data_IF_454087239298
#
_entry.id   IF_454087239298
#
_cell.length_a   1.000
_cell.length_b   1.000
_cell.length_c   1.000
_cell.angle_alpha   90.00
_cell.angle_beta   90.00
_cell.angle_gamma   90.00
#
_symmetry.space_group_name_H-M   'P 1'
#
loop_
_entity.id
_entity.type
_entity.pdbx_description
1 polymer ?
#
# COMPACT_ATOMS: atom_id res chain seq x y z
N UNK A 1 -9.03 16.03 3.62
CA UNK A 1 -8.28 15.86 4.73
C UNK A 1 -8.69 14.43 5.37
N UNK A 2 -8.13 13.61 6.15
CA UNK A 2 -8.24 11.99 6.51
C UNK A 2 -7.02 12.40 7.78
N UNK A 3 -7.34 11.26 9.32
CA UNK A 3 -6.78 11.13 9.72
C UNK A 3 -5.54 9.97 9.62
N UNK A 4 -4.48 10.35 9.81
CA UNK A 4 -3.14 9.20 9.05
C UNK A 4 -2.99 8.68 10.52
N UNK A 5 -4.25 7.89 10.99
CA UNK A 5 -4.14 6.93 12.50
C UNK A 5 -5.33 5.64 12.31
N UNK A 6 -5.91 5.60 11.60
CA UNK A 6 -6.49 4.51 11.57
C UNK A 6 -6.68 2.89 11.97
N UNK A 7 -5.42 2.95 12.30
CA UNK A 7 -4.70 1.45 12.99
C UNK A 7 -4.34 2.00 14.14
N UNK A 8 -4.70 1.02 15.27
CA UNK A 8 -4.16 1.15 16.71
C UNK A 8 -2.84 1.30 17.08
N UNK A 9 -2.86 2.26 17.60
CA UNK A 9 -1.40 2.63 18.86
C UNK A 9 -0.56 1.85 18.34
N UNK A 10 -0.24 0.34 18.55
CA UNK A 10 0.58 -0.74 18.92
C UNK A 10 0.91 -1.36 17.58
N UNK A 11 0.33 -0.91 16.51
CA UNK A 11 0.24 -1.47 15.00
C UNK A 11 1.50 -0.81 14.48
N UNK A 12 2.30 -1.66 14.14
CA UNK A 12 2.97 -0.88 13.17
C UNK A 12 2.59 -0.85 11.40
N UNK A 13 2.37 0.54 10.75
CA UNK A 13 2.19 0.43 9.32
C UNK A 13 3.03 0.23 8.38
N UNK A 14 3.34 -0.46 7.84
CA UNK A 14 4.62 -1.24 7.27
C UNK A 14 4.83 -0.11 5.71
N UNK A 15 5.94 0.31 5.49
CA UNK A 15 5.93 0.77 4.34
C UNK A 15 5.40 0.27 3.08
N UNK A 16 4.51 1.30 1.93
CA UNK A 16 3.92 1.64 1.05
C UNK A 16 3.91 2.67 0.59
N UNK A 17 3.26 2.74 -0.89
CA UNK A 17 2.92 3.62 -1.50
C UNK A 17 1.58 4.17 -1.54
N UNK A 18 0.99 5.13 -1.19
CA UNK A 18 -0.77 5.37 -0.53
C UNK A 18 -1.44 4.99 -2.22
N UNK A 19 -1.83 4.27 -1.81
CA UNK A 19 -3.06 3.79 -2.79
C UNK A 19 -2.81 2.87 -4.21
N UNK A 20 -1.33 2.57 -3.89
CA UNK A 20 -0.72 1.71 -5.21
C UNK A 20 -1.12 0.57 -5.45
N UNK A 21 -1.67 0.01 -4.57
CA UNK A 21 -2.71 -1.46 -4.98
C UNK A 21 -4.14 -1.32 -5.51
N UNK A 22 -4.17 0.01 -5.92
CA UNK A 22 -5.58 0.27 -6.52
C UNK A 22 -5.40 1.26 -8.15
N UNK A 23 -6.31 0.77 -9.09
CA UNK A 23 -5.83 1.61 -10.10
C UNK A 23 -5.83 3.09 -10.05
N UNK A 24 -6.33 3.91 -8.98
CA UNK A 24 -6.35 5.09 -8.58
C UNK A 24 -5.57 5.78 -7.32
N UNK A 25 -4.64 6.44 -7.61
CA UNK A 25 -3.52 7.17 -6.72
C UNK A 25 -3.45 8.20 -6.82
N UNK A 26 -2.91 8.97 -5.34
CA UNK A 26 -2.87 10.52 -5.20
C UNK A 26 -1.44 10.27 -5.42
N UNK A 27 -0.52 11.37 -6.83
CA UNK A 27 0.63 11.90 -6.18
C UNK A 27 1.36 12.36 -5.36
N UNK A 28 0.72 13.52 -4.66
CA UNK A 28 0.91 14.25 -3.51
C UNK A 28 0.18 13.95 -2.56
N UNK A 29 0.79 13.46 -1.66
CA UNK A 29 1.01 13.21 0.17
C UNK A 29 1.28 14.52 1.14
N UNK A 30 0.55 15.10 1.99
CA UNK A 30 0.92 16.23 2.58
C UNK A 30 -0.10 15.43 4.09
N UNK A 31 1.37 15.36 4.46
CA UNK A 31 1.19 15.02 5.76
C UNK A 31 1.44 16.25 7.32
N UNK A 32 -0.20 16.70 8.56
CA UNK A 32 0.41 17.75 8.89
C UNK A 32 0.26 17.14 10.29
N UNK A 33 1.14 17.53 11.35
CA UNK A 33 1.42 17.23 12.52
C UNK A 33 0.34 17.88 13.96
N UNK A 34 -1.09 17.99 13.75
CA UNK A 34 -1.83 18.38 14.94
C UNK A 34 -1.15 18.33 16.52
N UNK A 35 -1.27 17.15 16.59
CA UNK A 35 -0.79 16.65 17.93
C UNK A 35 0.40 15.89 18.00
N UNK A 36 1.86 15.84 18.14
CA UNK A 36 3.25 14.76 18.31
C UNK A 36 2.36 13.87 19.28
N UNK A 37 3.28 12.74 19.43
CA UNK A 37 3.52 12.09 20.25
C UNK A 37 3.99 11.61 21.37
N UNK A 38 3.50 11.29 22.58
CA UNK A 38 4.68 11.38 23.57
C UNK A 38 5.30 10.56 23.65
N UNK A 39 6.01 9.05 22.82
CA UNK A 39 6.68 8.85 22.84
C UNK A 39 6.86 7.72 21.56
N UNK A 40 7.77 7.79 20.39
CA UNK A 40 8.24 7.41 19.28
C UNK A 40 6.72 7.68 18.31
N UNK A 41 6.18 7.16 17.36
CA UNK A 41 5.15 6.87 16.61
C UNK A 41 5.79 8.07 15.25
N UNK A 42 6.93 7.71 15.20
CA UNK A 42 7.64 8.64 13.65
C UNK A 42 6.95 8.02 12.51
N UNK A 43 7.38 8.83 11.68
CA UNK A 43 6.80 8.49 9.95
C UNK A 43 8.31 8.14 8.95
N UNK A 44 8.39 6.74 8.86
CA UNK A 44 9.56 6.30 8.48
C UNK A 44 9.17 6.90 6.67
N UNK A 45 10.42 6.52 5.91
CA UNK A 45 10.31 7.19 4.81
C UNK A 45 11.62 6.66 3.97
N UNK A 46 11.34 6.18 2.86
CA UNK A 46 12.37 5.10 1.95
C UNK A 46 11.65 5.53 0.66
N UNK A 47 13.16 5.82 0.05
CA UNK A 47 13.12 6.14 -1.23
C UNK A 47 13.09 5.01 -2.13
N UNK A 48 11.67 4.77 -3.22
CA UNK A 48 11.77 3.44 -3.72
C UNK A 48 12.27 3.45 -5.35
N UNK A 49 13.04 4.31 -5.60
CA UNK A 49 13.80 4.42 -6.69
C UNK A 49 15.41 3.86 -6.28
N UNK A 50 15.97 4.33 -5.05
CA UNK A 50 17.13 3.69 -5.00
C UNK A 50 16.67 1.98 -4.33
N UNK A 51 15.53 2.17 -3.85
CA UNK A 51 15.16 0.73 -3.63
C UNK A 51 15.72 -0.44 -4.97
N UNK A 52 14.75 -0.07 -5.97
CA UNK A 52 14.20 -0.53 -7.16
C UNK A 52 16.19 -1.13 -7.47
N UNK A 53 16.68 0.55 -7.35
CA UNK A 53 18.21 0.00 -8.44
C UNK A 53 19.19 -1.08 -7.51
N UNK A 54 19.02 -1.13 -6.00
CA UNK A 54 19.69 -2.17 -5.37
C UNK A 54 18.55 -3.41 -5.11
N UNK A 55 17.75 -3.29 -5.67
CA UNK A 55 16.67 -4.60 -5.59
C UNK A 55 17.35 -5.18 -7.40
N UNK A 56 17.39 -4.39 -8.19
CA UNK A 56 18.28 -5.17 -9.43
C UNK A 56 18.91 -5.14 -9.77
N UNK A 57 20.30 -5.04 -8.53
CA UNK A 57 21.82 -5.55 -8.68
C UNK A 57 21.59 -6.65 -8.23
N UNK A 58 21.07 -7.12 -6.81
CA UNK A 58 20.76 -8.35 -6.39
C UNK A 58 19.50 -9.24 -6.95
N UNK A 59 18.55 -9.13 -7.61
CA UNK A 59 17.94 -9.93 -8.20
C UNK A 59 17.00 -9.35 -9.34
N UNK A 60 17.84 -9.19 -10.28
CA UNK A 60 17.59 -8.34 -11.72
C UNK A 60 16.19 -9.45 -12.33
N UNK A 61 16.63 -10.51 -12.33
CA UNK A 61 15.29 -11.36 -12.97
C UNK A 61 13.96 -11.09 -12.34
N UNK A 62 13.85 -10.79 -10.67
CA UNK A 62 12.86 -10.51 -10.08
C UNK A 62 12.31 -9.12 -10.50
N UNK A 63 13.25 -8.26 -10.58
CA UNK A 63 12.74 -6.76 -11.19
C UNK A 63 12.36 -6.57 -12.93
N UNK A 64 12.69 -7.77 -13.62
CA UNK A 64 12.41 -7.62 -14.68
C UNK A 64 10.93 -8.51 -14.50
N UNK A 65 10.30 -9.31 -14.02
CA UNK A 65 9.26 -9.73 -13.61
C UNK A 65 8.30 -9.40 -13.27
N UNK A 66 8.55 -7.88 -11.77
CA UNK A 66 7.56 -6.89 -11.86
C UNK A 66 7.82 -6.08 -12.79
N UNK A 67 8.13 -5.45 -14.02
CA UNK A 67 8.23 -4.55 -14.92
C UNK A 67 7.34 -5.12 -15.91
N UNK A 68 7.20 -6.69 -16.48
CA UNK A 68 6.73 -7.18 -17.71
C UNK A 68 5.50 -7.68 -17.13
N UNK A 69 5.12 -8.30 -15.78
CA UNK A 69 3.90 -8.73 -15.28
C UNK A 69 2.91 -8.27 -14.57
N UNK A 70 4.14 -6.99 -14.09
CA UNK A 70 2.97 -5.99 -12.75
C UNK A 70 3.05 -6.90 -11.69
N UNK A 71 2.07 -6.53 -10.86
CA UNK A 71 1.83 -7.09 -9.53
C UNK A 71 0.07 -7.22 -9.48
N UNK A 72 -0.71 -7.95 -9.17
CA UNK A 72 -2.15 -8.15 -8.10
C UNK A 72 -2.06 -8.22 -6.66
N UNK A 73 -3.13 -7.99 -6.32
CA UNK A 73 -3.21 -8.08 -5.26
C UNK A 73 -4.69 -8.25 -4.63
N UNK A 74 -4.39 -9.42 -3.69
CA UNK A 74 -5.96 -10.05 -3.18
C UNK A 74 -6.30 -9.29 -1.88
N UNK A 75 -7.21 -8.53 -1.23
CA UNK A 75 -7.83 -8.75 -0.11
C UNK A 75 -9.07 -9.27 0.27
N UNK A 76 -9.38 -9.57 1.39
CA UNK A 76 -10.85 -10.06 2.15
C UNK A 76 -11.33 -9.57 2.82
N UNK A 77 -11.71 -8.08 2.19
CA UNK A 77 -13.19 -6.99 3.53
C UNK A 77 -13.82 -7.99 4.02
N UNK A 78 -14.07 -7.52 5.35
CA UNK A 78 -15.40 -7.72 6.71
C UNK A 78 -16.27 -6.99 5.89
N UNK A 79 -17.81 -7.80 6.50
CA UNK A 79 -18.98 -7.13 6.19
C UNK A 79 -19.04 -5.46 7.00
N UNK A 80 -18.33 -5.72 8.25
CA UNK A 80 -18.44 -4.56 9.10
C UNK A 80 -17.03 -3.91 9.17
N UNK A 81 -17.00 -3.20 9.66
CA UNK A 81 -15.58 -2.65 10.15
C UNK A 81 -15.00 -3.39 11.96
N UNK A 82 -14.16 -3.84 11.66
CA UNK A 82 -13.34 -4.70 12.41
C UNK A 82 -12.27 -3.94 12.97
N UNK A 83 -12.41 -2.77 14.31
CA UNK A 83 -11.43 -2.25 14.72
C UNK A 83 -9.74 -2.82 15.39
N UNK A 84 -10.30 -4.17 15.50
CA UNK A 84 -8.70 -4.63 16.39
C UNK A 84 -8.32 -5.34 15.32
N UNK A 85 -8.48 -5.11 13.67
CA UNK A 85 -7.75 -5.22 12.65
C UNK A 85 -7.08 -4.58 11.44
N UNK A 86 -5.69 -4.45 11.36
CA UNK A 86 -5.15 -3.18 10.23
C UNK A 86 -5.80 -3.65 9.13
N UNK A 87 -6.50 -4.71 8.71
CA UNK A 87 -7.43 -5.07 7.48
C UNK A 87 -8.97 -5.03 7.54
N UNK A 88 -9.09 -4.78 9.13
CA UNK A 88 -10.63 -4.65 9.23
C UNK A 88 -11.43 -3.41 8.41
N UNK A 89 -11.18 -2.60 7.70
CA UNK A 89 -12.13 -1.74 7.09
C UNK A 89 -12.99 -2.25 6.21
N UNK A 90 -14.05 -2.74 6.32
CA UNK A 90 -15.12 -3.47 5.98
C UNK A 90 -15.24 -2.51 3.88
N UNK A 91 -16.15 -3.82 3.40
CA UNK A 91 -15.80 -3.58 1.90
C UNK A 91 -16.94 -1.92 1.33
N UNK A 92 -17.39 -1.43 1.87
CA UNK A 92 -18.60 -0.47 2.32
C UNK A 92 -18.14 0.54 2.43
N UNK A 93 -17.06 0.66 3.32
CA UNK A 93 -16.21 1.93 3.70
C UNK A 93 -15.22 1.80 2.74
N UNK A 94 -14.37 0.94 2.42
CA UNK A 94 -13.39 0.98 1.44
C UNK A 94 -13.42 0.95 0.09
N UNK A 95 -14.66 0.70 -0.76
CA UNK A 95 -15.02 1.26 -1.96
C UNK A 95 -15.99 2.80 -1.79
N UNK A 96 -16.81 3.03 -0.43
CA UNK A 96 -17.34 4.45 -0.90
C UNK A 96 -18.50 3.97 -1.40
N UNK A 97 -19.39 2.73 -0.79
CA UNK A 97 -20.49 2.49 -1.23
C UNK A 97 -21.26 1.93 -0.19
N UNK A 98 -23.16 1.93 -0.18
CA UNK A 98 -23.80 1.41 0.91
C UNK A 98 -24.59 0.17 0.09
N UNK A 99 -23.97 -0.36 0.11
CA UNK A 99 -24.98 -2.00 -0.93
C UNK A 99 -24.09 -2.54 -1.87
N UNK A 100 -24.29 -4.08 -1.99
CA UNK A 100 -23.51 -5.02 -2.71
C UNK A 100 -23.45 -4.75 -4.05
N UNK A 101 -24.90 -4.54 -4.45
CA UNK A 101 -24.56 -3.98 -6.25
C UNK A 101 -23.74 -2.59 -6.47
N UNK A 102 -23.98 -1.59 -5.84
CA UNK A 102 -22.95 -0.24 -6.17
C UNK A 102 -21.70 -0.84 -5.65
N UNK A 103 -21.33 -2.03 -4.60
CA UNK A 103 -19.85 -2.68 -4.36
C UNK A 103 -19.19 -3.34 -6.30
N UNK A 104 -20.47 -4.11 -6.48
CA UNK A 104 -19.95 -4.61 -7.75
C UNK A 104 -19.77 -4.06 -8.74
N UNK A 105 -20.55 -3.03 -9.29
CA UNK A 105 -20.38 -1.88 -10.40
C UNK A 105 -18.99 -0.80 -9.58
N UNK A 106 -19.05 -0.79 -8.85
CA UNK A 106 -17.86 -0.22 -8.31
C UNK A 106 -16.16 -1.10 -8.43
N UNK A 107 -16.47 -2.32 -8.58
CA UNK A 107 -15.64 -3.09 -8.58
C UNK A 107 -15.40 -3.46 -10.26
N UNK A 108 -16.40 -3.87 -11.24
CA UNK A 108 -16.30 -3.57 -12.90
C UNK A 108 -16.28 -2.68 -12.95
N UNK A 109 -15.99 -1.05 -12.87
CA UNK A 109 -15.62 0.41 -12.96
C UNK A 109 -13.65 0.21 -13.13
N UNK A 110 -13.32 -0.77 -11.75
CA UNK A 110 -12.06 -0.74 -11.43
C UNK A 110 -11.41 -1.56 -12.49
N UNK A 111 -12.18 -3.09 -12.89
CA UNK A 111 -11.90 -4.19 -13.15
C UNK A 111 -11.26 -5.03 -12.03
N UNK A 112 -11.54 -5.06 -11.44
CA UNK A 112 -11.18 -6.08 -10.04
C UNK A 112 -12.44 -7.31 -10.47
N UNK A 113 -11.85 -8.52 -10.17
CA UNK A 113 -12.46 -9.63 -9.99
C UNK A 113 -13.17 -10.14 -8.73
N UNK A 114 -13.90 -10.33 -8.22
CA UNK A 114 -14.62 -10.36 -6.59
C UNK A 114 -15.24 -11.76 -6.40
N UNK A 115 -15.07 -12.34 -5.30
CA UNK A 115 -16.10 -13.36 -4.61
C UNK A 115 -16.71 -12.65 -3.07
N UNK A 116 -17.97 -12.72 -3.22
CA UNK A 116 -18.42 -12.98 -1.91
C UNK A 116 -18.16 -14.27 -0.98
N UNK A 117 -18.33 -14.17 0.05
CA UNK A 117 -18.09 -15.31 1.14
C UNK A 117 -19.79 -15.15 1.67
N UNK A 118 -19.97 -16.40 2.50
CA UNK A 118 -21.15 -16.83 3.32
C UNK A 118 -21.42 -15.68 4.66
N UNK A 119 -20.01 -15.33 4.86
CA UNK A 119 -19.98 -14.58 6.17
C UNK A 119 -20.03 -13.23 5.43
N UNK A 120 -20.52 -12.83 4.79
CA UNK A 120 -21.12 -11.29 4.15
C UNK A 120 -19.72 -10.67 3.51
N UNK A 121 -18.15 -10.90 4.18
CA UNK A 121 -17.30 -10.66 3.37
C UNK A 121 -16.82 -10.68 1.99
N UNK A 122 -16.02 -10.09 1.77
CA UNK A 122 -15.71 -9.62 0.39
C UNK A 122 -14.55 -9.89 -0.40
N UNK A 123 -13.99 -10.80 -0.90
CA UNK A 123 -12.60 -11.20 -1.65
C UNK A 123 -12.70 -9.93 -2.63
N UNK A 124 -11.65 -9.25 -3.48
CA UNK A 124 -11.44 -8.61 -3.67
C UNK A 124 -10.20 -8.94 -4.59
N UNK A 125 -9.61 -8.96 -5.72
CA UNK A 125 -8.40 -9.15 -6.75
C UNK A 125 -8.33 -7.76 -7.84
N UNK A 126 -7.24 -7.23 -7.63
CA UNK A 126 -7.43 -6.13 -8.60
C UNK A 126 -6.76 -6.77 -10.12
N UNK A 127 -6.88 -5.83 -11.05
CA UNK A 127 -6.12 -6.18 -12.50
C UNK A 127 -4.56 -6.60 -11.95
N UNK A 128 -4.03 -6.81 -13.25
CA UNK A 128 -2.23 -6.39 -12.79
C UNK A 128 -2.40 -4.73 -13.08
N UNK A 129 -1.61 -4.87 -12.15
CA UNK A 129 -0.94 -3.10 -11.74
C UNK A 129 0.53 -2.92 -12.14
N UNK A 130 1.32 -2.10 -12.68
CA UNK A 130 2.59 -1.96 -13.02
C UNK A 130 2.93 -1.87 -11.80
N UNK A 131 4.04 -2.72 -11.38
CA UNK A 131 4.78 -2.21 -10.37
C UNK A 131 6.09 -1.58 -10.50
N UNK A 132 6.62 -1.17 -11.38
CA UNK A 132 7.60 -0.51 -11.54
C UNK A 132 7.01 1.18 -12.74
N UNK A 133 7.32 2.23 -12.03
CA UNK A 133 6.59 3.46 -13.16
C UNK A 133 8.24 4.28 -12.96
N UNK A 134 7.94 4.28 -14.48
CA UNK A 134 9.06 5.92 -14.84
C UNK A 134 8.29 6.99 -14.48
N UNK A 135 9.32 7.80 -13.53
CA UNK A 135 8.84 9.32 -13.13
C UNK A 135 9.25 10.45 -13.69
N UNK A 136 10.25 9.72 -14.59
CA UNK A 136 11.19 10.79 -15.98
C UNK A 136 11.41 9.77 -16.66
N UNK A 137 12.46 10.45 -17.78
CA UNK A 137 13.17 9.65 -18.72
C UNK A 137 14.47 9.02 -18.10
N UNK A 138 14.43 7.47 -18.05
CA UNK A 138 15.59 6.96 -17.02
C UNK A 138 15.39 6.71 -15.26
N UNK A 139 14.43 7.42 -15.08
CA UNK A 139 14.63 7.32 -13.54
C UNK A 139 13.11 6.53 -13.00
N UNK A 140 13.23 5.31 -12.61
CA UNK A 140 12.47 4.59 -12.36
C UNK A 140 12.33 3.97 -11.04
N UNK A 141 10.71 3.98 -10.34
CA UNK A 141 10.72 3.17 -8.90
C UNK A 141 9.81 2.39 -8.77
N UNK A 142 10.44 1.58 -7.35
CA UNK A 142 9.47 0.06 -6.90
C UNK A 142 8.12 0.94 -6.91
N UNK A 143 6.63 1.67 -7.43
CA UNK A 143 5.81 2.12 -7.41
C UNK A 143 4.37 0.99 -7.03
N UNK A 144 5.09 0.09 -5.64
CA UNK A 144 3.44 -1.12 -5.34
C UNK A 144 3.77 -1.16 -4.18
N UNK A 145 3.00 -2.37 -3.74
CA UNK A 145 2.06 -2.40 -2.27
C UNK A 145 2.85 -3.51 -1.35
N UNK A 146 4.01 -4.35 -1.90
CA UNK A 146 4.80 -5.28 -2.18
C UNK A 146 5.06 -5.89 -0.83
N UNK A 147 6.04 -4.63 0.15
CA UNK A 147 6.59 -4.59 1.51
C UNK A 147 5.10 -4.69 2.31
N UNK A 148 4.36 -3.70 2.52
CA UNK A 148 3.02 -4.04 3.28
C UNK A 148 2.43 -5.00 3.04
N UNK A 149 1.80 -5.37 2.15
CA UNK A 149 1.26 -7.20 1.30
C UNK A 149 2.07 -7.58 1.89
N UNK A 150 3.76 -8.10 1.87
CA UNK A 150 4.00 -9.53 2.67
C UNK A 150 4.23 -9.24 3.80
N UNK A 151 4.40 -8.19 4.54
CA UNK A 151 4.53 -7.78 5.74
C UNK A 151 3.73 -7.63 6.85
N UNK A 152 2.60 -7.24 6.16
CA UNK A 152 1.12 -6.94 7.38
C UNK A 152 -0.38 -6.77 6.96
N UNK A 153 -0.49 -8.00 5.35
CA UNK A 153 -2.19 -8.00 4.96
C UNK A 153 -2.16 -9.27 6.06
N UNK A 154 -2.25 -9.34 7.16
CA UNK A 154 -2.17 -10.64 7.99
C UNK A 154 -3.54 -10.50 9.08
N UNK A 155 -4.21 -10.83 9.01
CA UNK A 155 -5.31 -11.43 9.78
C UNK A 155 -6.39 -12.79 9.95
N UNK A 156 -7.18 -12.63 10.71
CA UNK A 156 -8.11 -14.22 10.41
C UNK A 156 -8.69 -14.81 8.91
N UNK A 157 -8.77 -13.45 7.92
CA UNK A 157 -9.17 -13.38 6.68
C UNK A 157 -8.01 -13.52 5.95
N UNK A 158 -6.98 -12.96 6.22
CA UNK A 158 -5.85 -12.28 4.69
C UNK A 158 -4.88 -13.08 5.10
N UNK A 159 -4.05 -13.53 4.79
CA UNK A 159 -2.50 -14.54 4.76
C UNK A 159 -1.41 -13.17 3.33
N UNK A 160 -0.62 -12.68 3.88
CA UNK A 160 0.25 -12.29 2.87
C UNK A 160 0.75 -13.32 1.80
N UNK A 161 0.74 -14.48 2.07
CA UNK A 161 1.40 -15.47 0.72
C UNK A 161 0.26 -15.53 0.02
N UNK A 162 -1.12 -15.26 0.18
CA UNK A 162 -1.98 -15.19 -1.18
C UNK A 162 -2.65 -13.62 -1.23
N UNK A 163 -2.04 -12.61 -0.54
CA UNK A 163 -2.25 -11.20 -0.75
C UNK A 163 -2.12 -10.67 -2.22
N UNK A 164 -0.37 -11.15 -2.47
CA UNK A 164 0.23 -10.66 -3.64
C UNK A 164 0.92 -11.71 -4.45
N UNK A 165 0.65 -11.40 -5.98
CA UNK A 165 1.40 -12.05 -6.96
C UNK A 165 1.73 -11.71 -8.08
N UNK A 166 2.90 -12.07 -9.03
CA UNK A 166 2.59 -11.37 -10.48
C UNK A 166 1.11 -11.10 -11.02
N UNK A 167 0.81 -10.26 -12.37
CA UNK A 167 0.13 -10.22 -12.81
C UNK A 167 -0.38 -11.32 -13.66
N UNK A 168 0.08 -12.41 -14.29
CA UNK A 168 0.48 -13.72 -14.59
C UNK A 168 -0.62 -14.58 -13.34
N UNK A 169 -0.56 -14.29 -12.18
CA UNK A 169 -0.87 -15.46 -11.01
C UNK A 169 0.13 -15.85 -10.49
N UNK A 170 1.58 -15.80 -11.32
CA UNK A 170 2.62 -16.64 -10.69
C UNK A 170 3.39 -16.13 -9.40
N UNK A 171 3.57 -17.11 -8.49
CA UNK A 171 4.06 -16.38 -6.86
C UNK A 171 5.35 -16.03 -7.31
N UNK A 172 5.71 -14.90 -6.40
CA UNK A 172 6.59 -13.84 -6.47
C UNK A 172 8.27 -14.63 -5.71
N UNK A 173 9.32 -14.31 -5.98
CA UNK A 173 10.47 -15.37 -5.44
C UNK A 173 10.55 -14.52 -4.10
N UNK A 174 10.90 -15.92 -3.43
CA UNK A 174 10.57 -15.18 -1.58
C UNK A 174 11.47 -14.26 -1.23
N UNK A 175 13.14 -15.17 -1.64
CA UNK A 175 14.08 -14.45 -1.46
C UNK A 175 14.26 -13.01 -1.70
N UNK A 176 13.77 -12.60 -3.08
CA UNK A 176 13.73 -11.13 -3.63
C UNK A 176 12.89 -10.66 -2.61
N UNK A 177 11.55 -10.97 -2.05
CA UNK A 177 10.81 -10.42 -1.69
C UNK A 177 11.86 -10.23 -0.33
N UNK A 178 12.02 -10.83 0.43
CA UNK A 178 12.61 -10.92 1.80
C UNK A 178 14.06 -9.74 1.98
N UNK A 179 14.56 -9.38 0.50
CA UNK A 179 15.71 -8.26 0.05
C UNK A 179 14.82 -7.60 -0.03
N UNK A 180 13.49 -7.02 -0.68
CA UNK A 180 13.47 -5.91 -0.68
C UNK A 180 12.46 -5.15 0.43
N UNK A 181 12.20 -6.49 1.54
CA UNK A 181 11.93 -5.64 2.71
C UNK A 181 13.66 -5.19 3.56
N UNK A 182 14.29 -6.00 3.48
CA UNK A 182 15.87 -6.18 4.32
C UNK A 182 16.36 -4.41 3.79
N UNK A 183 16.28 -4.63 2.19
CA UNK A 183 16.84 -3.03 1.84
C UNK A 183 16.07 -1.88 2.05
N UNK A 184 14.61 -2.19 2.53
CA UNK A 184 14.08 -1.36 2.20
C UNK A 184 13.70 -0.47 4.14
N UNK A 185 14.56 -1.06 4.82
CA UNK A 185 14.86 -1.27 6.19
C UNK A 185 16.36 -0.35 6.51
N UNK A 186 17.06 -0.67 5.36
CA UNK A 186 18.67 0.00 5.13
C UNK A 186 18.26 1.35 4.76
N UNK A 187 17.62 1.95 3.98
CA UNK A 187 17.15 2.77 3.03
C UNK A 187 16.45 3.62 3.98
N UNK A 188 15.73 3.27 4.83
CA UNK A 188 14.91 3.92 5.62
C UNK A 188 15.59 5.26 6.47
N UNK A 189 14.77 6.37 6.52
CA UNK A 189 14.83 7.34 7.45
C UNK A 189 13.92 7.59 8.38
N UNK A 190 13.93 7.87 9.70
CA UNK A 190 12.72 8.38 10.48
C UNK A 190 12.11 10.14 10.63
N UNK A 191 10.96 10.13 10.12
CA UNK A 191 10.45 11.86 10.65
C UNK A 191 10.21 12.01 12.15
N UNK A 192 10.36 12.76 12.74
CA UNK A 192 10.13 12.78 14.38
C UNK A 192 9.38 13.93 14.62
N UNK A 193 8.21 13.25 14.62
CA UNK A 193 7.25 14.82 14.69
C UNK A 193 6.74 15.91 15.94
N UNK A 194 6.79 16.91 15.47
CA UNK A 194 6.73 18.33 16.26
C UNK A 194 5.24 19.04 16.00
N UNK A 195 4.85 19.24 17.50
CA UNK A 195 3.11 19.86 16.75
C UNK A 195 3.48 21.28 15.87
N UNK A 196 2.69 21.35 14.81
CA UNK A 196 2.82 22.41 13.63
C UNK A 196 3.83 21.56 12.34
N UNK A 197 4.58 20.76 12.17
CA UNK A 197 5.13 20.09 11.54
C UNK A 197 4.40 19.58 9.98
N UNK A 198 4.92 20.10 9.02
CA UNK A 198 4.35 19.34 8.15
C UNK A 198 5.54 18.67 6.86
N UNK A 199 4.76 18.01 5.87
CA UNK A 199 5.86 16.84 5.04
C UNK A 199 4.42 17.10 3.92
N UNK A 200 5.53 17.28 2.36
CA UNK A 200 5.23 17.14 1.64
C UNK A 200 5.61 16.05 0.88
N UNK A 201 5.42 15.05 0.54
CA UNK A 201 5.98 13.90 -0.25
C UNK A 201 5.10 13.75 -1.65
N UNK A 202 6.13 13.46 -2.71
CA UNK A 202 5.94 12.76 -4.27
C UNK A 202 6.08 10.83 -3.59
N UNK A 203 4.44 10.56 -3.74
CA UNK A 203 4.20 9.74 -3.60
C UNK A 203 4.65 8.46 -4.75
N UNK A 204 4.58 9.13 -5.84
CA UNK A 204 5.64 8.33 -6.80
C UNK A 204 6.79 7.88 -6.61
N UNK A 205 7.70 8.49 -5.73
CA UNK A 205 8.81 8.17 -5.21
C UNK A 205 8.88 7.78 -4.17
N UNK A 206 8.13 8.12 -3.33
CA UNK A 206 8.67 7.53 -1.22
C UNK A 206 7.35 7.33 -0.74
N UNK A 207 8.37 5.42 -0.52
CA UNK A 207 7.30 5.11 0.40
C UNK A 207 7.04 5.80 1.74
N UNK A 208 6.11 5.51 2.74
CA UNK A 208 5.92 5.86 4.44
C UNK A 208 5.63 5.01 5.20
N UNK A 209 5.64 4.84 6.29
CA UNK A 209 4.74 4.07 7.18
C UNK A 209 4.61 4.95 8.46
N UNK A 210 4.07 3.59 9.88
CA UNK A 210 3.87 5.05 11.02
C UNK A 210 4.39 3.42 11.89
N UNK A 211 5.36 3.99 12.54
CA UNK A 211 6.22 3.29 13.74
C UNK A 211 4.86 3.51 15.17
N UNK A 212 4.76 2.33 16.04
CA UNK A 212 3.81 2.20 17.02
C UNK A 212 4.38 3.64 17.84
N UNK A 213 3.30 3.91 18.68
CA UNK A 213 3.70 5.00 19.67
C UNK A 213 2.65 5.04 20.94
N UNK A 214 2.83 5.34 21.68
CA UNK A 214 2.40 6.00 23.33
C UNK A 214 1.61 7.31 23.09
N UNK A 215 0.53 7.83 23.98
CA UNK A 215 -0.19 8.91 23.90
C UNK A 215 -0.88 9.33 22.66
N UNK A 216 -1.06 10.57 22.83
CA UNK A 216 -1.99 11.03 21.79
C UNK A 216 -1.02 11.61 20.54
N UNK A 217 -1.59 10.80 19.36
CA UNK A 217 -1.20 11.30 18.03
C UNK A 217 -2.05 11.56 16.95
N UNK A 218 -1.84 12.93 16.72
CA UNK A 218 -2.87 13.45 15.54
C UNK A 218 -2.19 13.67 14.40
N UNK A 219 -1.73 13.18 13.43
CA UNK A 219 -1.03 13.84 11.70
C UNK A 219 -2.44 13.29 11.16
N UNK A 220 -2.41 14.15 10.74
CA UNK A 220 -3.22 13.98 9.33
C UNK A 220 -2.89 14.46 7.74
N UNK A 221 -4.10 13.79 7.41
CA UNK A 221 -3.04 13.53 5.82
C UNK A 221 -4.04 14.18 4.58
N UNK A 222 -3.58 15.04 3.47
CA UNK A 222 -4.47 15.43 2.61
C UNK A 222 -4.14 14.53 1.65
N UNK A 223 -4.36 14.07 0.63
CA UNK A 223 -4.60 13.65 -1.13
C UNK A 223 -4.43 14.14 -1.94
N UNK A 224 -3.39 14.46 -3.06
CA UNK A 224 -3.80 15.66 -4.24
C UNK A 224 -3.25 15.17 -5.01
N UNK A 225 -3.97 15.81 -6.42
CA UNK A 225 -3.93 15.04 -7.84
C UNK A 225 -3.56 13.85 -8.20
N UNK A 226 -4.87 12.82 -8.55
CA UNK A 226 -5.21 11.77 -8.30
C UNK A 226 -4.47 11.53 -9.75
N UNK A 227 -4.27 10.11 -10.19
CA UNK A 227 -3.49 9.21 -11.01
C UNK A 227 -4.18 8.13 -11.49
N UNK A 228 -4.19 7.97 -12.71
CA UNK A 228 -4.69 6.33 -12.87
C UNK A 228 -3.12 5.75 -13.46
N UNK A 229 -3.16 4.50 -13.32
CA UNK A 229 -2.15 3.37 -13.67
C UNK A 229 -2.69 3.41 -15.26
N UNK A 230 -1.62 3.40 -15.97
CA UNK A 230 -1.74 2.94 -17.45
C UNK A 230 -1.88 1.43 -17.03
N UNK A 231 -3.16 1.01 -17.19
CA UNK A 231 -3.69 -0.61 -17.39
C UNK A 231 -2.63 -1.51 -18.22
N UNK A 232 -1.68 -2.41 -18.56
CA UNK A 232 -1.45 -2.99 -19.46
C UNK A 232 -1.98 -4.20 -19.27
N UNK A 233 -3.05 -4.36 -20.64
CA UNK A 233 -3.76 -5.71 -21.19
C UNK A 233 -2.23 -6.65 -21.14
N UNK A 234 -2.31 -7.31 -20.13
CA UNK A 234 -1.51 -8.66 -20.35
C UNK A 234 -2.22 -9.92 -21.06
N UNK A 235 -2.24 -9.80 -22.19
CA UNK A 235 -2.51 -10.46 -23.42
C UNK A 235 -2.56 -12.21 -23.27
#
# INVERSE_FOLDING_TARGET
VFSANEAPPEVNIFLHHEMAQTPLYPRWILFYCEIAPDEAGTTPICRSDTLLDRLAVDFPEFVRDCETKGLRYTNVMPGENDANSGMGRSWASTLGVESKEAAEDRLRELNYSWKWHEDGCLEATTPSLPAVKEISPGRRTFFNQLIAACSGWKDVRNNPSNAICHGDGSPLNANAVRRAIELSDELTFDVSWQEGDFVLMDNTVAMHARRPFKGTRKVVASLGQMETHSLTVVA
#
